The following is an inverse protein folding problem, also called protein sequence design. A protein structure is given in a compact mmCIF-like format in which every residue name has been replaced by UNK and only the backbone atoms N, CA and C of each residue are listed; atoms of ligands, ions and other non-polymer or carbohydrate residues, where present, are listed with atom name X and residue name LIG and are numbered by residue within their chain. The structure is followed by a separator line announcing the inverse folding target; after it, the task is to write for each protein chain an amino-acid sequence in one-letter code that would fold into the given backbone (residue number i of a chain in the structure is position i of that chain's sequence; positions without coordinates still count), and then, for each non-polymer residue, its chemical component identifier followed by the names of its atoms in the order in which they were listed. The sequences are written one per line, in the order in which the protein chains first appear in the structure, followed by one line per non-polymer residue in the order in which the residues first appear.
data_IF_886208090664
#
_entry.id   IF_886208090664
#
_cell.length_a   1.000
_cell.length_b   1.000
_cell.length_c   1.000
_cell.angle_alpha   90.00
_cell.angle_beta   90.00
_cell.angle_gamma   90.00
#
_symmetry.space_group_name_H-M   'P 1'
#
loop_
_entity.id
_entity.type
_entity.pdbx_description
1 polymer ?
#
# COMPACT_ATOMS: atom_id res chain seq x y z
N UNK A 1 -82.60 17.24 5.38
CA UNK A 1 -81.01 18.71 4.73
C UNK A 1 -80.02 18.27 5.35
N UNK A 2 -79.29 17.78 4.72
CA UNK A 2 -77.54 17.38 5.41
C UNK A 2 -77.17 15.51 5.18
N UNK A 3 -76.84 15.50 4.00
CA UNK A 3 -75.74 14.20 3.85
C UNK A 3 -74.98 14.69 4.75
N UNK A 4 -74.09 13.90 5.24
CA UNK A 4 -72.64 13.88 5.40
C UNK A 4 -71.70 11.97 5.35
N UNK A 5 -71.14 12.32 4.58
CA UNK A 5 -70.05 10.93 4.27
C UNK A 5 -69.49 10.82 5.61
N UNK A 6 -68.98 9.33 5.90
CA UNK A 6 -68.23 9.41 6.52
C UNK A 6 -67.07 7.65 6.53
N UNK A 7 -66.72 7.30 5.15
CA UNK A 7 -65.92 5.98 5.22
C UNK A 7 -64.58 5.70 6.09
N UNK A 8 -64.82 4.24 6.82
CA UNK A 8 -63.67 3.74 7.93
C UNK A 8 -62.52 3.57 6.76
N UNK A 9 -61.82 4.28 6.99
CA UNK A 9 -60.46 3.38 6.63
C UNK A 9 -59.66 2.39 7.72
N UNK A 10 -59.61 2.04 6.89
CA UNK A 10 -58.70 0.68 7.50
C UNK A 10 -57.25 0.32 7.84
N UNK A 11 -56.53 0.77 8.83
CA UNK A 11 -54.97 0.65 9.11
C UNK A 11 -54.59 -0.66 8.40
N UNK A 12 -52.89 -0.28 7.76
CA UNK A 12 -51.99 -1.17 7.43
C UNK A 12 -52.10 -1.99 8.91
N UNK A 13 -51.79 -3.60 8.68
CA UNK A 13 -51.48 -4.62 9.53
C UNK A 13 -50.35 -4.75 10.15
N UNK A 14 -49.81 -4.12 11.33
CA UNK A 14 -48.45 -4.47 11.90
C UNK A 14 -48.16 -6.09 11.86
N UNK A 15 -48.99 -6.80 12.10
CA UNK A 15 -48.96 -8.32 12.12
C UNK A 15 -48.19 -8.84 11.13
N UNK A 16 -48.35 -8.17 9.95
CA UNK A 16 -47.76 -8.75 8.22
C UNK A 16 -46.41 -8.50 8.32
N UNK A 17 -46.13 -7.07 8.85
CA UNK A 17 -44.82 -6.92 8.64
C UNK A 17 -43.60 -7.93 9.73
N UNK A 18 -43.82 -7.99 10.71
CA UNK A 18 -43.23 -8.70 11.73
C UNK A 18 -42.67 -9.74 11.25
N UNK A 19 -43.64 -10.86 10.12
CA UNK A 19 -43.20 -11.85 9.81
C UNK A 19 -42.31 -11.52 8.86
N UNK A 20 -42.62 -10.69 7.77
CA UNK A 20 -41.44 -10.42 6.67
C UNK A 20 -40.34 -10.37 7.10
N UNK A 21 -40.00 -9.43 8.16
CA UNK A 21 -38.56 -8.93 8.84
C UNK A 21 -37.84 -10.15 9.51
N UNK A 22 -38.63 -11.00 9.49
CA UNK A 22 -38.02 -12.29 10.39
C UNK A 22 -38.31 -13.07 9.62
N UNK A 23 -38.60 -13.88 8.64
CA UNK A 23 -38.27 -14.19 7.44
C UNK A 23 -36.74 -13.95 6.39
N UNK A 24 -36.92 -12.64 6.16
CA UNK A 24 -35.73 -11.86 5.66
C UNK A 24 -34.29 -12.21 6.69
N UNK A 25 -34.21 -12.21 7.62
CA UNK A 25 -33.08 -12.12 9.14
C UNK A 25 -33.12 -13.72 9.10
N UNK A 26 -33.97 -14.88 8.91
CA UNK A 26 -33.70 -15.71 9.00
C UNK A 26 -32.83 -16.60 7.44
N UNK A 27 -33.42 -15.94 6.56
CA UNK A 27 -32.85 -16.01 4.38
C UNK A 27 -31.39 -15.44 4.59
N UNK A 28 -31.38 -14.08 5.79
CA UNK A 28 -29.81 -14.03 5.32
C UNK A 28 -28.87 -14.56 6.27
N UNK A 29 -29.79 -15.20 7.35
CA UNK A 29 -28.85 -15.50 8.12
C UNK A 29 -28.45 -17.20 7.44
N UNK A 30 -29.30 -17.79 7.20
CA UNK A 30 -28.75 -18.45 6.66
C UNK A 30 -27.81 -18.80 5.38
N UNK A 31 -27.86 -17.81 4.62
CA UNK A 31 -26.89 -17.64 3.17
C UNK A 31 -25.53 -17.10 3.95
N UNK A 32 -25.88 -16.11 4.99
CA UNK A 32 -24.39 -16.25 5.48
C UNK A 32 -23.95 -17.69 6.16
N UNK A 33 -24.68 -18.42 7.33
CA UNK A 33 -24.49 -19.73 7.50
C UNK A 33 -23.47 -20.81 6.93
N UNK A 34 -24.04 -20.67 5.58
CA UNK A 34 -23.78 -21.20 4.42
C UNK A 34 -22.72 -20.78 3.63
N UNK A 35 -21.86 -20.27 3.28
CA UNK A 35 -21.23 -19.41 3.69
C UNK A 35 -19.68 -19.93 4.12
N UNK A 36 -20.00 -20.10 5.41
CA UNK A 36 -18.85 -20.57 6.41
C UNK A 36 -18.34 -22.11 6.17
N UNK A 37 -19.23 -22.55 6.25
CA UNK A 37 -19.44 -24.02 5.48
C UNK A 37 -18.45 -24.36 4.30
N UNK A 38 -18.66 -23.62 3.24
CA UNK A 38 -17.59 -23.69 2.62
C UNK A 38 -16.34 -23.14 2.40
N UNK A 39 -16.13 -22.37 3.36
CA UNK A 39 -14.41 -22.18 4.09
C UNK A 39 -13.49 -22.96 4.66
N UNK A 40 -14.57 -24.30 5.08
CA UNK A 40 -13.83 -25.64 5.90
C UNK A 40 -13.43 -26.33 4.64
N UNK A 41 -12.01 -26.07 4.31
CA UNK A 41 -11.75 -27.08 3.52
C UNK A 41 -9.84 -26.73 3.24
N UNK A 42 -9.04 -27.47 3.88
CA UNK A 42 -7.75 -26.55 4.19
C UNK A 42 -7.00 -26.10 2.90
N UNK A 43 -6.44 -25.06 3.11
CA UNK A 43 -5.34 -24.82 2.62
C UNK A 43 -5.01 -23.21 2.61
N UNK A 44 -3.71 -22.84 3.83
CA UNK A 44 -4.00 -21.52 3.91
C UNK A 44 -4.00 -20.18 3.17
N UNK A 45 -4.26 -19.44 3.55
CA UNK A 45 -4.26 -17.71 2.45
C UNK A 45 -3.15 -18.52 1.34
N UNK A 46 -3.56 -17.69 0.11
CA UNK A 46 -2.81 -18.10 -1.66
C UNK A 46 -1.87 -17.20 -1.03
N UNK A 47 -0.30 -17.77 -1.63
CA UNK A 47 0.60 -16.71 -1.43
C UNK A 47 0.53 -15.50 -2.38
N UNK A 48 0.69 -14.60 -1.49
CA UNK A 48 0.51 -13.29 -2.25
C UNK A 48 0.78 -12.55 -3.85
N UNK A 49 0.76 -12.62 -4.66
CA UNK A 49 0.72 -12.51 -6.14
C UNK A 49 0.81 -10.66 -6.45
N UNK A 50 1.31 -10.23 -7.39
CA UNK A 50 1.99 -9.37 -7.92
C UNK A 50 1.01 -9.20 -9.09
N UNK A 51 0.17 -8.61 -9.31
CA UNK A 51 -0.96 -8.31 -9.88
C UNK A 51 -0.79 -7.52 -10.86
N UNK A 52 -1.56 -7.22 -12.25
CA UNK A 52 -1.30 -6.22 -13.17
C UNK A 52 -2.44 -5.29 -12.55
N UNK A 53 -1.99 -4.03 -12.21
CA UNK A 53 -3.01 -3.07 -12.58
C UNK A 53 -2.72 -2.09 -13.67
N UNK A 54 -4.01 -1.91 -14.49
CA UNK A 54 -3.47 -1.55 -15.77
C UNK A 54 -2.66 -0.02 -16.25
N UNK A 55 -1.20 -0.67 -16.41
CA UNK A 55 0.12 0.05 -16.74
C UNK A 55 -0.40 0.39 -18.31
N UNK A 56 -0.24 1.72 -18.79
CA UNK A 56 -0.29 2.41 -19.67
C UNK A 56 1.74 1.84 -19.95
N UNK A 57 2.23 1.32 -20.52
CA UNK A 57 3.80 0.73 -20.87
C UNK A 57 4.35 1.99 -21.62
N UNK A 58 4.26 2.83 -20.91
CA UNK A 58 5.66 3.79 -21.17
C UNK A 58 7.23 3.20 -21.04
N UNK A 59 7.65 3.16 -22.84
CA UNK A 59 8.90 2.43 -22.86
C UNK A 59 10.17 3.54 -21.94
N UNK A 60 10.80 2.76 -21.40
CA UNK A 60 11.99 3.05 -20.37
C UNK A 60 11.96 2.91 -18.67
N UNK A 61 10.66 2.64 -18.64
CA UNK A 61 10.17 2.80 -16.97
C UNK A 61 9.80 1.55 -16.25
N UNK A 62 9.96 1.59 -15.18
CA UNK A 62 9.38 0.37 -14.46
C UNK A 62 8.17 0.22 -14.39
N UNK A 63 7.28 -0.54 -14.14
CA UNK A 63 6.08 -0.78 -13.95
C UNK A 63 6.11 -1.16 -12.30
N UNK A 64 4.90 -1.06 -11.77
CA UNK A 64 4.26 -1.20 -10.38
C UNK A 64 4.73 -3.04 -9.79
N UNK A 65 4.36 -3.79 -11.29
CA UNK A 65 4.43 -5.13 -11.10
C UNK A 65 6.06 -5.65 -11.33
N UNK A 66 6.32 -4.88 -11.85
CA UNK A 66 8.42 -4.87 -11.86
C UNK A 66 9.03 -4.81 -10.74
N UNK A 67 8.18 -4.00 -9.88
CA UNK A 67 8.74 -3.33 -8.89
C UNK A 67 8.29 -4.47 -7.62
N UNK A 68 7.28 -4.61 -7.74
CA UNK A 68 6.29 -6.04 -6.33
C UNK A 68 6.80 -7.15 -6.76
N UNK A 69 7.23 -7.49 -8.22
CA UNK A 69 8.55 -8.66 -8.40
C UNK A 69 10.29 -8.46 -7.78
N UNK A 70 10.59 -7.50 -8.35
CA UNK A 70 11.42 -7.32 -7.36
C UNK A 70 11.66 -7.30 -5.67
N UNK A 71 10.72 -6.65 -5.30
CA UNK A 71 10.58 -6.44 -3.60
C UNK A 71 9.87 -7.88 -3.09
N UNK A 72 9.34 -8.84 -3.61
CA UNK A 72 8.10 -10.22 -3.15
C UNK A 72 9.38 -10.89 -3.32
N UNK A 73 10.35 -10.98 -2.50
CA UNK A 73 11.36 -11.96 -3.05
C UNK A 73 10.95 -13.34 -1.58
N UNK A 74 11.67 -14.32 -1.87
CA UNK A 74 11.68 -15.28 -0.89
C UNK A 74 12.52 -15.26 0.60
N UNK A 75 13.42 -14.43 0.44
CA UNK A 75 14.54 -13.95 1.52
C UNK A 75 14.45 -12.64 2.18
N UNK A 76 13.09 -12.03 1.33
CA UNK A 76 12.61 -10.89 2.34
C UNK A 76 12.66 -10.59 3.82
N UNK A 77 11.42 -11.69 4.04
CA UNK A 77 11.23 -11.39 5.68
C UNK A 77 12.72 -12.49 6.41
N UNK A 78 13.48 -12.92 5.96
CA UNK A 78 14.94 -13.03 6.49
C UNK A 78 15.80 -11.90 6.78
N UNK A 79 15.31 -10.95 5.46
CA UNK A 79 16.09 -9.64 5.26
C UNK A 79 15.77 -8.56 6.37
N UNK A 80 14.41 -8.74 6.71
CA UNK A 80 13.84 -7.94 8.26
C UNK A 80 13.96 -8.34 9.30
N UNK A 81 14.70 -9.67 9.60
CA UNK A 81 14.70 -10.16 10.83
C UNK A 81 13.45 -11.38 11.18
N UNK A 82 12.27 -11.35 10.47
CA UNK A 82 11.48 -12.01 10.76
C UNK A 82 11.61 -13.60 9.91
N UNK A 83 12.44 -13.71 10.11
CA UNK A 83 12.29 -15.49 9.02
C UNK A 83 11.16 -16.13 8.82
N UNK A 84 10.54 -16.60 9.56
CA UNK A 84 9.38 -17.13 10.06
C UNK A 84 8.06 -16.66 9.72
N UNK A 85 8.08 -15.57 8.97
CA UNK A 85 6.84 -14.76 8.51
C UNK A 85 6.83 -14.95 7.21
N UNK A 86 5.25 -14.91 6.77
CA UNK A 86 5.42 -14.92 5.25
C UNK A 86 4.43 -13.61 4.56
N UNK A 87 4.84 -13.47 3.78
CA UNK A 87 3.71 -12.14 3.31
C UNK A 87 2.64 -12.34 3.63
N UNK A 88 1.80 -11.08 4.20
CA UNK A 88 0.40 -11.60 3.89
C UNK A 88 -0.30 -10.59 2.79
N UNK A 89 0.63 -9.70 2.28
CA UNK A 89 0.21 -9.02 1.04
C UNK A 89 1.34 -8.89 -0.19
N UNK A 90 1.21 -8.17 -1.56
CA UNK A 90 2.30 -7.76 -2.06
C UNK A 90 1.37 -7.79 -3.50
N UNK A 91 1.79 -6.19 -3.53
CA UNK A 91 1.02 -5.52 -4.96
C UNK A 91 1.89 -4.85 -5.51
N UNK A 92 1.80 -4.23 -6.93
CA UNK A 92 1.95 -3.49 -7.38
C UNK A 92 1.19 -2.48 -8.30
N UNK A 93 1.12 -1.55 -8.45
CA UNK A 93 0.41 -0.01 -8.33
C UNK A 93 1.36 0.85 -9.61
N UNK A 94 0.87 1.41 -10.55
CA UNK A 94 1.19 2.11 -11.43
C UNK A 94 0.63 3.44 -10.97
N UNK A 95 0.92 4.66 -10.75
CA UNK A 95 0.33 5.67 -10.07
C UNK A 95 1.18 7.26 -11.22
N UNK A 96 0.30 8.24 -10.87
CA UNK A 96 1.24 9.46 -11.65
C UNK A 96 0.59 10.67 -10.94
N UNK A 97 1.25 11.60 -10.99
CA UNK A 97 1.50 13.57 -10.05
C UNK A 97 1.33 13.90 -11.30
N UNK A 98 0.78 15.49 -11.01
CA UNK A 98 1.11 16.21 -11.85
C UNK A 98 2.06 17.68 -11.16
N UNK A 99 2.93 17.37 -12.02
CA UNK A 99 4.22 18.80 -11.50
C UNK A 99 3.54 19.99 -11.12
N UNK A 100 3.91 20.81 -10.62
CA UNK A 100 3.62 22.54 -10.71
C UNK A 100 3.94 23.01 -12.09
N UNK A 101 4.72 22.51 -12.84
CA UNK A 101 4.37 23.05 -14.20
C UNK A 101 3.34 21.80 -15.33
N UNK A 102 2.34 21.36 -14.78
CA UNK A 102 1.66 20.62 -15.39
C UNK A 102 1.93 19.42 -15.64
N UNK A 103 3.40 18.95 -15.88
CA UNK A 103 3.50 17.77 -16.77
C UNK A 103 3.17 16.41 -15.30
N UNK A 104 2.74 15.84 -15.89
CA UNK A 104 2.61 14.37 -15.62
C UNK A 104 4.01 13.51 -15.51
N UNK A 105 4.12 13.12 -14.06
CA UNK A 105 5.48 12.35 -13.46
C UNK A 105 4.64 11.07 -13.11
N UNK A 106 5.32 9.83 -13.56
CA UNK A 106 5.05 8.60 -13.10
C UNK A 106 5.79 8.50 -12.02
N UNK A 107 4.97 7.80 -10.95
CA UNK A 107 5.14 7.13 -9.74
C UNK A 107 4.67 5.57 -9.30
N UNK A 108 5.10 4.48 -10.40
CA UNK A 108 5.30 2.96 -9.97
C UNK A 108 5.65 2.77 -8.60
N UNK A 109 4.86 1.66 -7.95
CA UNK A 109 5.31 1.66 -6.43
C UNK A 109 4.72 -0.07 -6.27
N UNK A 110 5.38 -0.33 -5.57
CA UNK A 110 5.00 -1.74 -4.87
C UNK A 110 5.15 -1.91 -3.44
N UNK A 111 4.22 -2.64 -2.52
CA UNK A 111 4.39 -2.98 -1.59
C UNK A 111 4.07 -4.70 -1.17
N UNK A 112 4.90 -4.91 0.35
CA UNK A 112 5.18 -5.96 0.53
C UNK A 112 4.69 -5.77 1.86
N UNK A 113 3.80 -6.86 2.86
CA UNK A 113 3.55 -6.39 3.75
C UNK A 113 3.59 -7.81 4.92
N UNK A 114 4.24 -8.02 5.89
CA UNK A 114 3.91 -8.88 7.15
C UNK A 114 3.52 -9.04 7.88
N UNK A 115 3.27 -9.27 8.85
CA UNK A 115 3.20 -9.42 10.59
C UNK A 115 3.12 -8.67 11.22
N UNK A 116 4.74 -8.04 11.14
CA UNK A 116 5.69 -7.13 11.63
C UNK A 116 6.01 -5.87 10.77
N UNK A 117 6.14 -6.43 9.93
CA UNK A 117 6.38 -4.62 8.98
C UNK A 117 6.05 -4.74 7.33
N UNK A 118 6.03 -3.65 7.15
CA UNK A 118 5.43 -3.50 5.46
C UNK A 118 6.66 -2.88 5.07
N UNK A 119 6.50 -3.16 4.09
CA UNK A 119 7.69 -2.30 2.98
C UNK A 119 7.42 -1.62 1.49
N UNK A 120 8.11 -0.59 1.13
CA UNK A 120 7.56 -0.37 0.01
C UNK A 120 8.89 -0.28 -1.14
N UNK A 121 8.59 -0.62 -2.25
CA UNK A 121 9.40 -0.32 -3.20
C UNK A 121 9.06 1.06 -4.33
N UNK A 122 9.31 2.29 -4.69
CA UNK A 122 8.45 2.87 -5.90
C UNK A 122 9.89 3.59 -6.20
N UNK A 123 9.35 3.82 -7.86
CA UNK A 123 10.10 4.70 -8.42
C UNK A 123 9.86 6.16 -8.99
N UNK A 124 10.58 7.36 -9.21
CA UNK A 124 10.22 8.43 -9.55
C UNK A 124 11.21 9.09 -10.76
N UNK A 125 10.46 9.51 -11.83
CA UNK A 125 11.02 10.12 -12.68
C UNK A 125 11.02 11.97 -12.80
N UNK A 126 10.91 12.33 -12.21
CA UNK A 126 10.73 13.53 -11.85
C UNK A 126 12.33 14.71 -12.39
N UNK A 127 13.20 13.94 -12.81
CA UNK A 127 14.37 14.14 -13.12
C UNK A 127 15.40 15.27 -12.28
N UNK A 128 15.26 15.24 -11.07
CA UNK A 128 15.69 15.56 -9.76
C UNK A 128 17.38 14.88 -9.58
N UNK A 129 18.06 15.20 -9.32
CA UNK A 129 18.94 14.02 -8.44
C UNK A 129 19.14 14.40 -7.23
N UNK A 130 19.67 13.07 -6.76
CA UNK A 130 19.17 12.56 -5.21
C UNK A 130 20.67 13.57 -4.64
N UNK A 131 21.66 13.74 -5.20
CA UNK A 131 22.71 14.73 -4.59
C UNK A 131 21.98 15.94 -4.17
N UNK A 132 22.11 16.00 -2.88
CA UNK A 132 21.77 17.44 -2.38
C UNK A 132 20.46 17.47 -1.66
N UNK A 133 19.65 16.37 -2.23
CA UNK A 133 17.90 16.42 -1.64
C UNK A 133 17.99 16.10 -0.03
N UNK A 134 19.17 16.04 0.45
CA UNK A 134 19.26 15.82 2.53
C UNK A 134 18.86 16.82 2.65
N UNK A 135 19.23 18.62 2.21
CA UNK A 135 18.80 19.74 2.67
C UNK A 135 17.53 20.24 2.95
N UNK A 136 16.20 19.41 2.18
CA UNK A 136 15.12 19.57 1.97
C UNK A 136 14.08 18.20 2.99
N UNK A 137 14.52 17.05 2.87
CA UNK A 137 14.51 16.02 3.59
C UNK A 137 14.09 16.10 5.49
N UNK A 138 14.50 17.02 6.18
CA UNK A 138 14.59 17.24 7.58
C UNK A 138 16.05 17.13 8.27
N UNK A 139 16.07 17.62 9.03
CA UNK A 139 17.41 17.75 9.86
C UNK A 139 18.62 16.03 10.51
N UNK A 140 17.75 15.23 9.90
CA UNK A 140 17.93 13.50 10.29
C UNK A 140 17.87 13.39 9.14
N UNK A 141 18.24 13.78 7.98
CA UNK A 141 18.49 13.19 6.73
C UNK A 141 19.75 13.07 6.10
N UNK A 142 20.06 11.83 6.41
CA UNK A 142 21.91 11.21 6.14
C UNK A 142 22.18 11.30 4.57
N UNK A 143 23.20 12.00 3.82
CA UNK A 143 23.40 11.71 2.78
C UNK A 143 24.57 10.42 2.48
N UNK A 144 24.22 9.48 1.78
CA UNK A 144 25.30 8.28 1.75
C UNK A 144 25.25 7.96 0.31
N UNK A 145 26.24 6.67 0.21
CA UNK A 145 26.04 5.74 -0.71
C UNK A 145 25.72 4.76 -0.57
N UNK A 146 24.72 4.44 -1.47
CA UNK A 146 24.27 2.60 -1.63
C UNK A 146 24.42 2.63 -2.84
N UNK A 147 25.31 1.40 -3.38
CA UNK A 147 25.54 0.32 -3.89
C UNK A 147 26.38 1.31 -5.64
N UNK A 148 27.12 2.30 -4.71
CA UNK A 148 27.83 2.80 -5.88
C UNK A 148 26.88 4.31 -6.18
N UNK A 149 26.00 4.34 -6.12
CA UNK A 149 24.97 5.55 -6.32
C UNK A 149 24.70 6.64 -5.17
N UNK A 150 24.49 7.96 -5.36
CA UNK A 150 24.13 9.04 -4.58
C UNK A 150 22.78 8.23 -3.63
N UNK A 151 22.40 8.43 -2.74
CA UNK A 151 21.55 7.85 -1.94
C UNK A 151 21.53 9.02 -0.32
N UNK A 152 20.14 9.31 0.02
CA UNK A 152 19.91 9.63 1.74
C UNK A 152 18.87 9.06 2.06
N UNK A 153 19.32 9.12 3.36
CA UNK A 153 18.40 8.14 4.53
C UNK A 153 17.78 9.39 5.36
N UNK A 154 16.14 9.00 5.65
CA UNK A 154 15.49 9.71 6.52
C UNK A 154 14.74 9.28 7.11
N UNK A 155 14.25 9.97 8.20
CA UNK A 155 12.34 9.49 9.10
C UNK A 155 11.34 9.97 8.20
N UNK A 156 10.51 9.58 8.03
CA UNK A 156 9.12 9.71 7.17
C UNK A 156 7.77 9.09 8.12
N UNK A 157 6.97 9.52 7.97
CA UNK A 157 5.86 9.08 8.77
C UNK A 157 4.90 8.55 7.89
N UNK A 158 3.98 7.06 8.14
CA UNK A 158 2.73 7.35 7.60
C UNK A 158 1.47 8.23 7.61
N UNK A 159 0.40 7.66 6.71
CA UNK A 159 -0.48 8.51 7.40
C UNK A 159 -1.76 7.66 7.64
N UNK A 160 -2.06 7.87 9.08
CA UNK A 160 -3.06 7.16 9.53
C UNK A 160 -4.74 7.95 9.10
N UNK A 161 -5.50 6.97 8.68
CA UNK A 161 -6.97 7.44 8.58
C UNK A 161 -7.67 6.42 9.16
N UNK A 162 -9.07 7.01 9.90
CA UNK A 162 -9.79 6.62 10.59
C UNK A 162 -10.98 6.99 9.99
N UNK A 163 -11.98 6.14 10.19
CA UNK A 163 -13.53 5.62 9.20
C UNK A 163 -14.12 5.46 10.30
N UNK A 164 -15.37 6.52 10.13
CA UNK A 164 -16.02 6.29 11.02
C UNK A 164 -17.60 5.50 10.66
N UNK A 165 -18.27 4.60 11.38
CA UNK A 165 -18.83 3.70 10.86
C UNK A 165 -20.52 4.34 11.11
N UNK A 166 -20.70 5.42 11.41
CA UNK A 166 -21.69 6.23 11.50
C UNK A 166 -22.12 7.37 10.40
N UNK A 167 -21.33 7.00 9.10
CA UNK A 167 -21.59 8.21 8.22
C UNK A 167 -20.52 9.47 8.47
N UNK A 168 -20.20 9.70 9.79
CA UNK A 168 -19.64 11.09 10.02
C UNK A 168 -18.37 11.41 8.87
N UNK A 169 -17.65 12.54 8.75
CA UNK A 169 -16.23 12.32 7.88
C UNK A 169 -15.02 11.66 8.67
N UNK A 170 -14.31 11.04 7.97
CA UNK A 170 -13.15 10.32 7.95
C UNK A 170 -11.99 11.63 8.35
N UNK A 171 -11.32 11.29 9.61
CA UNK A 171 -10.29 11.74 10.53
C UNK A 171 -8.81 11.46 9.70
N UNK A 172 -8.01 12.24 9.55
CA UNK A 172 -6.28 11.53 8.64
C UNK A 172 -5.59 12.64 9.44
N UNK A 173 -4.91 11.98 9.55
CA UNK A 173 -3.56 12.02 11.08
C UNK A 173 -1.89 11.74 10.76
N UNK A 174 -1.03 11.63 11.70
CA UNK A 174 -0.02 11.16 11.57
C UNK A 174 0.39 9.70 11.76
N UNK A 175 0.62 8.93 10.93
CA UNK A 175 0.59 7.40 11.15
C UNK A 175 2.02 7.01 11.97
N UNK A 176 2.76 6.17 12.09
CA UNK A 176 3.79 5.39 12.26
C UNK A 176 4.79 5.83 11.90
N UNK A 177 5.91 5.90 12.36
CA UNK A 177 7.06 6.20 12.54
C UNK A 177 7.73 5.08 10.78
N UNK A 178 8.23 5.78 10.07
CA UNK A 178 8.80 5.65 8.99
C UNK A 178 10.42 5.72 8.54
N UNK A 179 11.16 4.78 8.42
CA UNK A 179 12.43 4.90 7.70
C UNK A 179 12.64 5.20 5.89
N UNK A 180 12.96 5.45 5.68
CA UNK A 180 13.03 5.76 3.82
C UNK A 180 14.48 5.79 3.45
N UNK A 181 14.74 5.06 2.24
CA UNK A 181 15.81 5.07 1.57
C UNK A 181 15.70 5.36 0.07
N UNK A 182 16.43 6.90 -0.47
CA UNK A 182 15.91 7.87 -1.70
C UNK A 182 17.31 6.94 -2.52
N UNK A 183 17.20 6.66 -3.23
CA UNK A 183 18.38 6.27 -4.09
C UNK A 183 18.37 6.56 -5.62
N UNK A 184 20.06 7.19 -5.66
CA UNK A 184 19.63 7.49 -7.68
C UNK A 184 19.20 6.42 -8.64
N UNK A 185 18.78 6.69 -9.86
CA UNK A 185 18.48 5.62 -10.89
C UNK A 185 19.49 5.33 -11.38
N UNK A 186 20.81 6.19 -11.65
CA UNK A 186 22.24 5.75 -11.89
C UNK A 186 22.93 6.54 -11.34
N UNK A 187 24.06 6.24 -11.59
CA UNK A 187 25.53 6.31 -10.60
C UNK A 187 26.12 7.60 -11.44
N UNK A 188 25.59 8.57 -12.18
CA UNK A 188 26.04 9.72 -12.72
C UNK A 188 24.66 10.95 -11.79
N UNK A 189 23.60 10.73 -11.36
CA UNK A 189 22.60 10.95 -10.70
C UNK A 189 22.16 11.81 -11.71
N UNK A 190 21.78 11.31 -12.56
CA UNK A 190 20.84 12.26 -14.04
C UNK A 190 19.57 12.55 -13.28
N UNK A 191 19.08 12.38 -12.79
CA UNK A 191 17.60 12.08 -12.19
C UNK A 191 16.54 11.45 -12.25
N UNK A 192 15.65 11.72 -10.95
CA UNK A 192 15.04 10.22 -10.67
C UNK A 192 15.53 9.28 -9.92
N UNK A 193 14.68 8.52 -8.75
CA UNK A 193 15.02 7.91 -7.53
C UNK A 193 13.91 6.22 -7.57
N UNK A 194 14.80 5.52 -6.70
CA UNK A 194 14.34 4.58 -6.19
C UNK A 194 14.20 4.95 -5.05
N UNK A 195 13.19 4.69 -4.22
CA UNK A 195 12.77 4.60 -2.98
C UNK A 195 12.01 3.49 -2.45
N UNK A 196 13.24 3.27 -1.36
CA UNK A 196 13.07 2.11 -0.28
C UNK A 196 12.37 2.42 0.91
N UNK A 197 11.12 2.38 1.44
CA UNK A 197 10.27 2.80 2.85
C UNK A 197 9.91 1.41 3.38
N UNK A 198 10.17 1.76 4.70
CA UNK A 198 10.07 0.37 6.13
C UNK A 198 9.31 1.11 6.95
N UNK A 199 8.14 0.46 7.76
CA UNK A 199 8.05 0.60 8.99
C UNK A 199 7.03 -0.58 9.56
N UNK A 200 6.86 -0.26 10.85
CA UNK A 200 6.62 -1.64 11.92
C UNK A 200 4.95 -1.50 11.99
N UNK A 201 3.87 -2.39 12.13
CA UNK A 201 2.65 -2.74 12.68
C UNK A 201 2.64 -2.05 14.01
N UNK A 202 3.50 -2.60 14.97
CA UNK A 202 3.21 -2.20 16.22
C UNK A 202 3.89 -0.77 16.17
N UNK A 203 4.23 -0.01 15.40
CA UNK A 203 4.64 1.27 16.02
C UNK A 203 5.97 1.80 16.10
N UNK A 204 6.75 0.63 16.51
CA UNK A 204 8.59 1.00 16.28
C UNK A 204 8.91 1.59 15.31
N UNK A 205 10.13 2.45 15.67
CA UNK A 205 10.85 3.19 14.46
C UNK A 205 11.64 1.88 14.04
N UNK A 206 12.06 1.32 12.56
CA UNK A 206 12.66 0.31 11.91
C UNK A 206 14.27 0.86 12.30
N UNK A 207 14.74 -0.33 12.33
CA UNK A 207 16.85 -0.24 11.79
C UNK A 207 17.11 0.26 10.43
N UNK A 208 17.71 1.29 10.41
CA UNK A 208 18.68 1.74 9.56
C UNK A 208 19.11 1.14 8.56
N UNK A 209 20.24 -0.06 9.40
CA UNK A 209 21.04 -1.33 8.84
C UNK A 209 19.77 -2.09 8.34
N UNK A 210 18.42 -2.77 8.99
CA UNK A 210 17.60 -3.04 8.34
C UNK A 210 17.27 -2.96 7.28
N UNK A 211 17.27 -1.84 6.79
CA UNK A 211 16.85 -0.59 5.74
C UNK A 211 17.61 -1.13 4.36
N UNK A 212 18.80 -0.48 4.76
CA UNK A 212 19.91 -0.79 3.83
C UNK A 212 20.14 -2.02 3.48
N UNK A 213 20.20 -3.02 3.95
CA UNK A 213 20.00 -4.34 3.92
C UNK A 213 18.88 -5.09 2.82
N UNK A 214 17.57 -4.28 2.91
CA UNK A 214 16.83 -4.73 1.94
C UNK A 214 17.31 -4.08 0.86
N UNK A 215 17.64 -2.90 1.13
CA UNK A 215 17.85 -1.74 -0.71
C UNK A 215 18.78 -2.38 -1.45
N UNK A 216 19.94 -3.14 -0.27
CA UNK A 216 21.28 -3.62 -1.22
C UNK A 216 21.31 -5.10 -1.69
N UNK A 217 19.92 -5.99 -1.64
CA UNK A 217 19.60 -7.20 -1.93
C UNK A 217 18.29 -6.67 -2.77
N UNK A 218 17.50 -5.75 -2.85
CA UNK A 218 15.96 -5.60 -3.80
C UNK A 218 16.41 -4.78 -5.24
N UNK A 219 17.39 -3.48 -4.96
CA UNK A 219 17.93 -2.76 -5.73
C UNK A 219 18.47 -3.46 -7.03
N UNK A 220 19.01 -4.07 -6.56
CA UNK A 220 19.85 -5.08 -8.32
C UNK A 220 18.85 -5.32 -8.84
N UNK A 221 17.85 -5.97 -8.33
CA UNK A 221 17.15 -6.72 -9.03
C UNK A 221 15.68 -6.36 -9.86
N UNK A 222 15.92 -4.65 -9.55
CA UNK A 222 15.19 -3.78 -10.73
C UNK A 222 15.20 -3.69 -12.12
N UNK A 223 14.23 -4.12 -12.82
CA UNK A 223 14.88 -3.89 -14.16
C UNK A 223 15.52 -2.34 -14.31
N UNK A 224 16.19 -2.43 -15.08
CA UNK A 224 16.64 -1.48 -15.65
C UNK A 224 17.81 -0.81 -14.98
N UNK A 225 18.31 -1.59 -13.43
CA UNK A 225 19.31 -1.27 -12.52
C UNK A 225 20.94 -1.85 -13.43
N UNK A 226 21.20 -1.06 -14.07
CA UNK A 226 22.92 -1.13 -14.41
C UNK A 226 24.14 -0.98 -12.89
N UNK A 227 24.45 -1.99 -13.07
CA UNK A 227 25.75 -2.04 -12.03
C UNK A 227 26.47 -1.23 -12.46
N UNK A 228 27.04 0.25 -11.70
CA UNK A 228 28.11 0.75 -12.32
C UNK A 228 29.08 -0.04 -12.30
N UNK A 229 29.60 0.22 -13.88
CA UNK A 229 30.74 -0.12 -14.12
C UNK A 229 31.98 0.75 -13.70
#
# INVERSE_FOLDING_TARGET
MAEEVGGHIKGPNAWRQAFAAIALAAALGGALWASEELSGNGSGPPPATCSDEDAGKAAGRVTGKQLCEALHRPDLAALLGTPTETAKTASGGDSSFKSAGGKEIATPSAQVEFDTYTVTLSATYDGLPVAGSHTLLGNDAEQRKVLGRPAVLYSDRTISISFRLDGGDSETGPGVPARALTVAQDAKDRGGSLDVTLWRADGGVPDDAVLLRVAEKVLPTVPGWTAGR
#
